data_IF_074912833788
#
_entry.id   IF_074912833788
#
_cell.length_a   1.000
_cell.length_b   1.000
_cell.length_c   1.000
_cell.angle_alpha   90.00
_cell.angle_beta   90.00
_cell.angle_gamma   90.00
#
_symmetry.space_group_name_H-M   'P 1'
#
loop_
_entity.id
_entity.type
_entity.pdbx_description
1 polymer ?
#
# COMPACT_ATOMS: atom_id res chain seq x y z
N UNK A 1 11.80 -13.54 0.94
CA UNK A 1 10.40 -13.71 0.71
C UNK A 1 10.31 -13.34 -0.47
N UNK A 2 9.63 -12.04 -0.72
CA UNK A 2 8.86 -11.74 -1.44
C UNK A 2 8.82 -11.88 -2.87
N UNK A 3 10.23 -11.44 -3.56
CA UNK A 3 10.97 -11.92 -4.50
C UNK A 3 10.75 -13.49 -5.14
N UNK A 4 11.21 -14.50 -3.89
CA UNK A 4 10.88 -15.59 -4.18
C UNK A 4 9.76 -16.37 -4.34
N UNK A 5 8.48 -15.45 -3.83
CA UNK A 5 7.18 -15.78 -4.29
C UNK A 5 6.70 -15.17 -5.55
N UNK A 6 7.19 -14.25 -5.95
CA UNK A 6 6.84 -13.77 -7.32
C UNK A 6 7.54 -14.39 -8.33
N UNK A 7 8.83 -14.83 -8.39
CA UNK A 7 9.54 -15.11 -9.17
C UNK A 7 8.90 -17.03 -9.61
N UNK A 8 8.16 -17.99 -8.52
CA UNK A 8 7.85 -18.98 -8.33
C UNK A 8 6.31 -18.85 -9.35
N UNK A 9 5.62 -17.82 -9.27
CA UNK A 9 4.33 -17.67 -10.30
C UNK A 9 4.58 -16.88 -11.85
N UNK A 10 5.60 -16.08 -12.11
CA UNK A 10 5.92 -15.23 -13.01
C UNK A 10 7.56 -14.96 -12.95
N UNK A 11 8.10 -15.47 -13.85
CA UNK A 11 9.71 -14.79 -14.81
C UNK A 11 9.83 -13.42 -14.68
N UNK A 12 10.74 -13.04 -13.75
CA UNK A 12 11.22 -11.54 -13.80
C UNK A 12 12.34 -11.14 -14.90
N UNK A 13 12.08 -10.03 -15.84
CA UNK A 13 12.82 -9.93 -16.48
C UNK A 13 13.58 -8.51 -16.02
N UNK A 14 15.04 -7.73 -16.71
CA UNK A 14 15.65 -6.69 -16.32
C UNK A 14 14.68 -5.73 -16.40
N UNK A 15 14.63 -4.65 -15.30
CA UNK A 15 14.36 -3.46 -15.80
C UNK A 15 12.04 -3.62 -14.75
N UNK A 16 12.22 -5.15 -14.41
CA UNK A 16 10.93 -5.08 -13.72
C UNK A 16 10.44 -4.44 -12.57
N UNK A 17 9.81 -3.64 -12.17
CA UNK A 17 9.90 -2.65 -10.81
C UNK A 17 8.51 -3.81 -9.57
N UNK A 18 8.88 -3.80 -8.65
CA UNK A 18 7.87 -4.57 -7.72
C UNK A 18 7.63 -3.31 -6.35
N UNK A 19 6.25 -3.26 -6.36
CA UNK A 19 6.03 -2.17 -5.75
C UNK A 19 5.51 -3.03 -4.36
N UNK A 20 6.60 -2.92 -3.14
CA UNK A 20 7.03 -3.70 -1.58
C UNK A 20 5.77 -3.60 -0.74
N UNK A 21 4.66 -2.33 -1.72
CA UNK A 21 3.73 -2.00 -0.30
C UNK A 21 3.61 -1.10 0.18
N UNK A 22 3.12 -0.02 1.36
CA UNK A 22 2.78 0.36 2.08
C UNK A 22 1.92 0.68 3.44
N UNK A 23 2.54 1.37 4.58
CA UNK A 23 2.09 0.72 5.86
C UNK A 23 0.65 1.87 5.63
N UNK A 24 -0.17 1.01 5.44
CA UNK A 24 -1.30 1.47 6.14
C UNK A 24 -2.41 2.32 7.33
N UNK A 25 -1.33 2.50 7.88
CA UNK A 25 -1.65 2.79 9.36
C UNK A 25 -1.53 4.43 9.41
N UNK A 26 -0.81 5.39 8.33
CA UNK A 26 -0.62 6.50 8.01
C UNK A 26 -0.86 7.24 6.73
N UNK A 27 -2.04 6.74 6.00
CA UNK A 27 -2.58 6.93 4.99
C UNK A 27 -3.72 7.88 5.08
N UNK A 28 -3.87 8.23 3.99
CA UNK A 28 -4.91 9.54 4.35
C UNK A 28 -6.09 9.79 3.07
N UNK A 29 -6.46 10.65 2.56
CA UNK A 29 -6.85 10.90 1.47
C UNK A 29 -6.27 12.03 0.57
N UNK A 30 -5.91 11.51 -0.99
CA UNK A 30 -5.71 12.98 -1.50
C UNK A 30 -6.56 13.66 -2.69
N UNK A 31 -6.77 14.84 -2.71
CA UNK A 31 -7.31 15.34 -3.07
C UNK A 31 -6.97 16.32 -4.27
N UNK A 32 -7.66 16.94 -4.59
CA UNK A 32 -6.65 18.51 -5.82
C UNK A 32 -6.43 19.15 -5.36
N UNK A 33 -5.15 19.79 -5.88
CA UNK A 33 -3.86 20.55 -5.58
C UNK A 33 -3.05 20.05 -4.41
N UNK A 34 -3.30 18.94 -3.67
CA UNK A 34 -2.36 18.41 -2.90
C UNK A 34 -1.08 18.24 -3.87
N UNK A 35 0.24 18.13 -2.81
CA UNK A 35 1.48 18.06 -3.33
C UNK A 35 2.08 17.08 -2.62
N UNK A 36 2.22 15.91 -2.74
CA UNK A 36 2.76 15.07 -2.18
C UNK A 36 3.80 14.29 -2.14
N UNK A 37 4.82 14.22 -1.34
CA UNK A 37 5.94 14.09 -0.79
C UNK A 37 6.63 12.86 -0.31
N UNK A 38 6.70 12.09 -1.29
CA UNK A 38 7.27 10.50 -0.68
C UNK A 38 9.32 10.86 -0.59
N UNK A 39 9.93 10.13 0.31
CA UNK A 39 11.33 10.26 0.38
C UNK A 39 11.31 8.59 1.19
N UNK A 40 12.85 8.59 0.64
CA UNK A 40 13.08 6.86 0.83
C UNK A 40 14.69 7.06 1.52
N UNK A 41 14.67 7.52 2.89
CA UNK A 41 16.20 7.17 3.17
C UNK A 41 17.47 6.72 2.43
N UNK A 42 18.46 7.45 2.06
CA UNK A 42 19.48 7.11 1.25
C UNK A 42 19.08 6.77 -0.21
N UNK A 43 18.20 6.84 -0.78
CA UNK A 43 17.68 7.01 -2.41
C UNK A 43 17.07 8.33 -2.77
N UNK A 44 16.49 8.99 -1.74
CA UNK A 44 15.92 10.05 -2.59
C UNK A 44 14.88 10.63 -2.42
N UNK A 45 13.93 11.47 -2.66
CA UNK A 45 12.64 12.05 -2.52
C UNK A 45 12.10 12.35 -4.21
N UNK A 46 10.50 12.27 -4.42
CA UNK A 46 9.86 12.56 -5.35
C UNK A 46 8.64 13.48 -4.81
N UNK A 47 7.89 14.34 -5.74
CA UNK A 47 6.69 15.21 -5.79
C UNK A 47 5.68 14.36 -6.76
N UNK A 48 4.50 14.15 -6.24
CA UNK A 48 3.42 13.95 -7.24
C UNK A 48 2.61 15.58 -6.61
N UNK A 49 1.82 15.93 -8.03
CA UNK A 49 0.19 16.72 -7.46
C UNK A 49 -0.32 16.29 -8.11
N UNK A 50 -1.62 16.44 -7.78
CA UNK A 50 -2.57 15.81 -7.56
C UNK A 50 -3.45 17.28 -8.10
N UNK A 51 -4.32 16.51 -9.60
CA UNK A 51 -5.40 16.98 -10.12
C UNK A 51 -6.99 15.99 -10.18
N UNK A 52 -7.50 16.72 -9.70
CA UNK A 52 -8.68 16.14 -9.72
C UNK A 52 -9.98 16.51 -10.49
N UNK A 53 -10.40 16.26 -11.96
CA UNK A 53 -11.40 17.00 -12.58
C UNK A 53 -12.78 16.92 -11.80
N UNK A 54 -12.72 16.37 -11.22
CA UNK A 54 -14.26 15.88 -10.76
C UNK A 54 -14.23 16.86 -9.16
N UNK A 55 -13.41 17.65 -9.10
CA UNK A 55 -13.23 18.25 -7.51
C UNK A 55 -13.85 17.71 -6.16
N UNK A 56 -13.51 16.31 -6.12
CA UNK A 56 -13.81 15.46 -4.77
C UNK A 56 -13.02 15.59 -3.60
N UNK A 57 -14.07 16.17 -2.39
CA UNK A 57 -13.63 16.18 -1.04
C UNK A 57 -13.77 15.16 -0.44
N UNK A 58 -12.61 15.06 0.97
CA UNK A 58 -12.54 14.05 1.65
C UNK A 58 -11.95 14.60 3.02
N UNK A 59 -12.58 14.22 3.77
CA UNK A 59 -11.99 14.48 5.17
C UNK A 59 -10.38 14.29 5.23
N UNK A 60 -9.50 15.39 5.88
CA UNK A 60 -8.22 15.37 5.53
C UNK A 60 -7.85 15.04 7.27
N UNK A 61 -6.90 14.31 7.04
CA UNK A 61 -5.92 13.37 8.38
C UNK A 61 -5.72 12.12 7.74
N UNK A 62 -5.02 11.67 8.94
CA UNK A 62 -4.91 9.90 8.80
C UNK A 62 -6.20 9.40 9.15
N UNK A 63 -6.41 8.43 8.22
CA UNK A 63 -7.61 7.43 7.99
C UNK A 63 -7.33 6.39 9.49
N UNK A 64 -7.63 6.84 10.57
CA UNK A 64 -7.22 6.09 12.14
C UNK A 64 -8.30 4.95 12.86
N UNK A 65 -9.27 4.72 11.53
CA UNK A 65 -10.09 3.53 11.74
C UNK A 65 -9.47 2.17 11.40
N UNK A 66 -9.22 2.83 9.84
CA UNK A 66 -7.90 1.84 8.94
C UNK A 66 -6.50 1.25 9.84
N UNK A 67 -6.15 2.35 10.11
CA UNK A 67 -4.96 2.48 11.21
C UNK A 67 -4.70 1.07 12.24
N UNK A 68 -5.88 1.67 13.03
CA UNK A 68 -6.13 0.45 13.95
C UNK A 68 -6.88 -0.82 13.89
N UNK A 69 -7.45 -1.49 12.40
CA UNK A 69 -8.09 -2.74 12.27
C UNK A 69 -6.49 -3.02 11.48
N UNK A 70 -5.59 -2.31 10.39
CA UNK A 70 -4.09 -2.56 10.46
C UNK A 70 -3.63 -3.41 11.77
N UNK A 71 -3.16 -2.71 13.06
CA UNK A 71 -2.64 -2.92 14.29
C UNK A 71 -3.33 -4.09 14.76
N UNK A 72 -4.92 -3.97 14.92
CA UNK A 72 -5.18 -5.61 15.22
C UNK A 72 -4.86 -6.88 13.91
N UNK A 73 -4.87 -6.72 12.71
CA UNK A 73 -4.56 -7.67 12.43
C UNK A 73 -3.06 -8.36 12.10
N UNK A 74 -2.08 -7.14 12.91
CA UNK A 74 -0.68 -7.60 12.91
C UNK A 74 -0.58 -8.34 14.25
N UNK A 75 -1.21 -8.03 15.52
CA UNK A 75 -1.05 -8.48 16.65
C UNK A 75 -2.23 -9.98 16.49
N UNK A 76 -2.95 -10.55 15.49
CA UNK A 76 -3.56 -11.30 15.70
C UNK A 76 -3.30 -12.16 14.48
N UNK A 77 -2.59 -12.66 13.40
CA UNK A 77 -2.12 -13.22 12.57
C UNK A 77 -2.84 -14.48 12.39
N UNK A 78 -4.03 -13.96 11.08
CA UNK A 78 -4.87 -15.48 11.11
C UNK A 78 -4.46 -16.43 10.99
N UNK A 79 -4.93 -17.63 11.47
CA UNK A 79 -4.39 -19.25 11.65
C UNK A 79 -4.38 -19.09 9.80
N UNK A 80 -3.41 -19.94 9.58
CA UNK A 80 -3.11 -20.57 8.17
C UNK A 80 -4.26 -20.76 7.61
N UNK A 81 -4.70 -21.02 6.39
CA UNK A 81 -6.28 -21.17 5.88
C UNK A 81 -6.58 -23.24 6.05
N UNK A 82 -7.48 -23.36 6.99
CA UNK A 82 -7.78 -25.17 6.60
C UNK A 82 -8.72 -24.89 5.48
N UNK A 83 -8.00 -25.65 4.35
CA UNK A 83 -9.11 -27.06 4.00
C UNK A 83 -10.66 -26.55 3.12
N UNK A 84 -10.67 -26.46 1.38
CA UNK A 84 -11.24 -27.80 1.02
C UNK A 84 -12.43 -27.67 0.78
N UNK A 85 -12.68 -26.88 -0.75
CA UNK A 85 -13.92 -26.99 -1.32
C UNK A 85 -14.00 -27.92 -2.60
N UNK A 86 -13.69 -29.49 -2.53
CA UNK A 86 -13.90 -29.98 -3.59
C UNK A 86 -15.33 -29.96 -4.27
N UNK A 87 -15.48 -29.77 -5.74
CA UNK A 87 -16.71 -30.18 -6.36
C UNK A 87 -15.95 -31.26 -7.68
#
# INVERSE_FOLDING_TARGET
ELLTYISSVTTLHPGDVICCGTNHQGLGSMQDGDAVVTTISGIGSFTIHVRDEHEREWQRGVDREMAERVKAAAQHPAATGSGGSAA
#
